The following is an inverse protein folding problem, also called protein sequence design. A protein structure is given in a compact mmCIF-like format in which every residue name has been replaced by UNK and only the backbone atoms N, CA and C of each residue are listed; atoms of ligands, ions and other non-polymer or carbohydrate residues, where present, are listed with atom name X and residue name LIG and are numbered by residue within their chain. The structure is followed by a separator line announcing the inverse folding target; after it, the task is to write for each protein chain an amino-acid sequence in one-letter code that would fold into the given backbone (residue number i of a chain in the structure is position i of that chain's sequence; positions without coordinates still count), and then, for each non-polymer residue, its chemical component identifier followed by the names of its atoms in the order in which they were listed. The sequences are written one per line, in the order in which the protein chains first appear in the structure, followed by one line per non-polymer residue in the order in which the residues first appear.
data_IF_770910948516
#
_entry.id   IF_770910948516
#
_cell.length_a   1.000
_cell.length_b   1.000
_cell.length_c   1.000
_cell.angle_alpha   90.00
_cell.angle_beta   90.00
_cell.angle_gamma   90.00
#
_symmetry.space_group_name_H-M   'P 1'
#
loop_
_entity.id
_entity.type
_entity.pdbx_description
1 polymer ?
2 polymer ?
3 non-polymer ?
4 non-polymer ?
5 water ?
#
# COMPACT_ATOMS: atom_id res chain seq x y z
N UNK A 1 3.06 10.45 18.49
CA UNK A 1 4.23 10.09 17.66
C UNK A 1 4.30 10.54 16.20
N UNK A 2 3.29 11.22 15.68
CA UNK A 2 3.53 12.12 14.54
C UNK A 2 4.44 13.33 14.94
N UNK A 3 5.50 13.56 14.20
CA UNK A 3 6.41 14.68 14.41
C UNK A 3 5.79 15.92 13.80
N UNK A 4 6.41 17.06 14.06
CA UNK A 4 5.98 18.31 13.38
C UNK A 4 6.08 18.19 11.90
N UNK A 5 7.23 17.69 11.45
CA UNK A 5 7.43 17.40 10.01
C UNK A 5 6.36 16.47 9.43
N UNK A 6 6.03 15.40 10.14
CA UNK A 6 4.96 14.48 9.65
C UNK A 6 3.62 15.24 9.44
N UNK A 7 3.20 16.00 10.43
CA UNK A 7 1.94 16.76 10.38
C UNK A 7 1.97 17.77 9.24
N UNK A 8 3.11 18.43 9.01
CA UNK A 8 3.25 19.29 7.90
C UNK A 8 3.04 18.58 6.56
N UNK A 9 3.69 17.44 6.42
CA UNK A 9 3.54 16.63 5.25
C UNK A 9 2.14 16.16 4.99
N UNK A 10 1.48 15.67 6.06
CA UNK A 10 0.10 15.22 5.90
C UNK A 10 -0.82 16.38 5.52
N UNK A 11 -0.65 17.47 6.22
CA UNK A 11 -1.52 18.62 5.90
C UNK A 11 -1.27 19.11 4.49
N UNK A 12 -0.03 19.06 4.02
CA UNK A 12 0.31 19.46 2.68
C UNK A 12 -0.34 18.66 1.60
N UNK A 13 -0.18 17.31 1.63
CA UNK A 13 -0.83 16.52 0.56
C UNK A 13 -2.34 16.56 0.62
N UNK A 14 -2.82 16.62 1.81
CA UNK A 14 -4.29 16.69 2.09
C UNK A 14 -4.86 17.99 1.56
N UNK A 15 -4.08 19.08 1.70
CA UNK A 15 -4.51 20.38 1.19
C UNK A 15 -4.53 20.39 -0.30
N UNK A 16 -3.61 19.65 -0.91
CA UNK A 16 -3.51 19.58 -2.29
C UNK A 16 -4.52 18.62 -2.88
N UNK A 17 -4.99 17.68 -2.09
CA UNK A 17 -5.97 16.68 -2.55
C UNK A 17 -7.45 16.91 -2.20
N UNK A 18 -7.76 17.60 -1.08
CA UNK A 18 -9.14 17.55 -0.45
C UNK A 18 -10.25 18.13 -1.34
N UNK A 19 -9.88 18.88 -2.39
CA UNK A 19 -10.84 19.27 -3.42
C UNK A 19 -11.44 18.13 -4.21
N UNK A 20 -10.78 16.98 -4.24
CA UNK A 20 -11.29 15.75 -4.89
C UNK A 20 -11.72 14.72 -3.87
N UNK A 21 -12.12 15.14 -2.68
CA UNK A 21 -12.57 14.23 -1.61
C UNK A 21 -13.46 13.10 -2.17
N UNK A 22 -14.41 13.43 -3.03
CA UNK A 22 -15.36 12.40 -3.47
C UNK A 22 -14.70 11.42 -4.43
N UNK A 23 -13.98 11.89 -5.47
CA UNK A 23 -13.32 10.99 -6.42
C UNK A 23 -12.26 10.09 -5.75
N UNK A 24 -11.44 10.72 -4.91
CA UNK A 24 -10.44 9.96 -4.18
C UNK A 24 -11.08 8.93 -3.25
N UNK A 25 -12.12 9.31 -2.56
CA UNK A 25 -12.76 8.37 -1.61
C UNK A 25 -13.42 7.23 -2.42
N UNK A 26 -14.08 7.53 -3.54
CA UNK A 26 -14.70 6.49 -4.40
C UNK A 26 -13.67 5.50 -4.98
N UNK A 27 -12.53 6.07 -5.39
CA UNK A 27 -11.47 5.22 -5.85
C UNK A 27 -10.87 4.38 -4.73
N UNK A 28 -10.64 4.93 -3.56
CA UNK A 28 -10.04 4.10 -2.47
C UNK A 28 -10.98 2.95 -2.06
N UNK A 29 -12.29 3.31 -1.94
CA UNK A 29 -13.31 2.32 -1.56
C UNK A 29 -13.49 1.26 -2.66
N UNK A 30 -13.66 1.68 -3.89
CA UNK A 30 -13.72 0.74 -4.98
C UNK A 30 -12.56 -0.18 -5.09
N UNK A 31 -11.38 0.36 -4.90
CA UNK A 31 -10.19 -0.41 -4.98
C UNK A 31 -10.12 -1.40 -3.82
N UNK A 32 -10.49 -0.99 -2.63
CA UNK A 32 -10.49 -1.94 -1.51
C UNK A 32 -11.36 -3.17 -1.85
N UNK A 33 -12.53 -2.87 -2.37
CA UNK A 33 -13.51 -3.92 -2.70
C UNK A 33 -13.08 -4.87 -3.77
N UNK A 34 -12.48 -4.34 -4.85
CA UNK A 34 -12.00 -5.21 -5.95
C UNK A 34 -10.66 -5.90 -5.66
N UNK A 35 -9.74 -5.15 -5.10
CA UNK A 35 -8.42 -5.68 -4.87
C UNK A 35 -8.33 -6.62 -3.65
N UNK A 36 -9.21 -6.40 -2.67
CA UNK A 36 -9.30 -7.21 -1.45
C UNK A 36 -10.72 -7.71 -1.27
N UNK A 37 -11.09 -8.65 -2.11
CA UNK A 37 -12.48 -9.09 -2.19
C UNK A 37 -13.13 -9.68 -0.93
N UNK A 38 -12.31 -10.01 0.04
CA UNK A 38 -12.82 -10.38 1.38
C UNK A 38 -13.59 -9.22 1.97
N UNK A 39 -13.36 -7.96 1.55
CA UNK A 39 -14.09 -6.81 2.16
C UNK A 39 -15.51 -6.57 1.54
N UNK A 40 -15.82 -7.25 0.43
CA UNK A 40 -17.09 -7.01 -0.31
C UNK A 40 -18.32 -7.26 0.54
N UNK A 41 -18.22 -8.22 1.44
CA UNK A 41 -19.36 -8.62 2.25
C UNK A 41 -19.95 -7.46 3.06
N UNK A 42 -19.09 -6.56 3.52
CA UNK A 42 -19.54 -5.41 4.28
C UNK A 42 -20.33 -4.39 3.45
N UNK A 43 -20.17 -4.44 2.11
CA UNK A 43 -20.84 -3.49 1.23
C UNK A 43 -21.80 -4.20 0.25
N UNK A 44 -22.06 -5.47 0.57
CA UNK A 44 -22.93 -6.41 -0.17
C UNK A 44 -24.40 -5.87 -0.31
N UNK A 45 -24.81 -4.89 0.52
CA UNK A 45 -26.10 -4.18 0.44
C UNK A 45 -26.19 -3.16 -0.72
N UNK A 46 -25.02 -2.79 -1.28
CA UNK A 46 -24.97 -1.98 -2.49
C UNK A 46 -25.16 -2.81 -3.71
N UNK A 47 -25.93 -2.25 -4.65
CA UNK A 47 -26.18 -2.84 -5.96
C UNK A 47 -24.96 -2.84 -6.87
N UNK A 48 -24.15 -1.81 -6.71
CA UNK A 48 -22.96 -1.66 -7.50
C UNK A 48 -21.78 -1.28 -6.61
N UNK A 49 -20.72 -2.05 -6.69
CA UNK A 49 -19.51 -1.79 -5.87
C UNK A 49 -18.39 -1.17 -6.69
N UNK A 50 -18.64 -0.95 -7.97
CA UNK A 50 -17.65 -0.29 -8.83
C UNK A 50 -17.39 1.15 -8.46
N UNK A 51 -16.28 1.68 -8.98
CA UNK A 51 -15.94 3.07 -8.69
C UNK A 51 -17.01 4.04 -9.30
N UNK A 52 -17.68 3.64 -10.36
CA UNK A 52 -18.77 4.44 -10.97
C UNK A 52 -20.08 4.42 -10.17
N UNK A 53 -20.20 3.53 -9.19
CA UNK A 53 -21.42 3.40 -8.36
C UNK A 53 -21.69 4.65 -7.62
N UNK A 54 -22.94 5.11 -7.68
CA UNK A 54 -23.32 6.21 -6.85
C UNK A 54 -23.25 6.02 -5.37
N UNK A 55 -23.54 4.82 -4.89
CA UNK A 55 -23.42 4.55 -3.49
C UNK A 55 -21.93 4.54 -3.08
N UNK A 56 -21.07 4.03 -3.94
CA UNK A 56 -19.60 4.10 -3.63
C UNK A 56 -19.13 5.57 -3.61
N UNK A 57 -19.61 6.41 -4.57
CA UNK A 57 -19.28 7.83 -4.54
C UNK A 57 -19.71 8.45 -3.25
N UNK A 58 -20.96 8.21 -2.86
CA UNK A 58 -21.44 8.81 -1.67
C UNK A 58 -20.64 8.39 -0.42
N UNK A 59 -20.36 7.07 -0.35
CA UNK A 59 -19.71 6.57 0.82
C UNK A 59 -18.21 6.98 0.82
N UNK A 60 -17.58 6.97 -0.34
CA UNK A 60 -16.14 7.44 -0.46
C UNK A 60 -15.99 8.84 0.10
N UNK A 61 -16.95 9.72 -0.18
CA UNK A 61 -16.86 11.08 0.33
C UNK A 61 -16.92 11.12 1.82
N UNK A 62 -17.78 10.30 2.42
CA UNK A 62 -17.87 10.23 3.85
C UNK A 62 -16.54 9.81 4.50
N UNK A 63 -15.91 8.80 3.92
CA UNK A 63 -14.60 8.26 4.39
C UNK A 63 -13.58 9.40 4.35
N UNK A 64 -13.50 10.02 3.20
CA UNK A 64 -12.48 11.04 2.98
C UNK A 64 -12.76 12.26 3.84
N UNK A 65 -14.02 12.64 4.00
CA UNK A 65 -14.31 13.73 4.94
C UNK A 65 -14.01 13.43 6.37
N UNK A 66 -14.20 12.16 6.79
CA UNK A 66 -13.84 11.77 8.13
C UNK A 66 -12.32 11.85 8.32
N UNK A 67 -11.58 11.44 7.28
CA UNK A 67 -10.12 11.55 7.34
C UNK A 67 -9.66 13.03 7.39
N UNK A 68 -10.30 13.88 6.61
CA UNK A 68 -10.05 15.35 6.68
C UNK A 68 -10.28 15.89 8.06
N UNK A 69 -11.37 15.51 8.70
CA UNK A 69 -11.60 15.85 10.10
C UNK A 69 -10.44 15.47 11.01
N UNK A 70 -9.92 14.25 10.84
CA UNK A 70 -8.73 13.85 11.57
C UNK A 70 -7.47 14.70 11.24
N UNK A 71 -7.32 15.08 9.98
CA UNK A 71 -6.16 15.90 9.58
C UNK A 71 -6.29 17.28 10.31
N UNK A 72 -7.51 17.79 10.30
CA UNK A 72 -7.80 19.09 10.92
C UNK A 72 -7.66 19.03 12.42
N UNK A 73 -7.72 17.84 13.06
CA UNK A 73 -7.52 17.67 14.50
C UNK A 73 -6.42 16.73 14.74
N UNK A 74 -5.31 16.94 14.03
CA UNK A 74 -4.27 15.93 13.98
C UNK A 74 -3.56 15.71 15.29
N UNK A 75 -3.76 16.60 16.26
CA UNK A 75 -3.25 16.35 17.60
C UNK A 75 -4.19 15.63 18.53
N UNK A 76 -5.42 15.34 18.07
CA UNK A 76 -6.37 14.51 18.80
C UNK A 76 -7.13 13.57 17.89
N UNK A 77 -6.37 12.66 17.28
CA UNK A 77 -7.00 11.68 16.35
C UNK A 77 -7.88 10.73 17.14
N UNK A 78 -7.45 10.39 18.35
CA UNK A 78 -8.23 9.53 19.27
C UNK A 78 -9.62 10.08 19.44
N UNK A 79 -9.68 11.32 19.83
CA UNK A 79 -10.92 12.01 19.96
C UNK A 79 -11.71 12.10 18.69
N UNK A 80 -11.07 12.42 17.56
CA UNK A 80 -11.89 12.65 16.38
C UNK A 80 -12.57 11.40 15.89
N UNK A 81 -11.92 10.24 16.10
CA UNK A 81 -12.46 8.97 15.55
C UNK A 81 -13.19 8.08 16.55
N UNK A 82 -13.24 8.48 17.83
CA UNK A 82 -13.89 7.65 18.87
C UNK A 82 -15.35 7.30 18.55
N UNK A 83 -16.16 8.24 18.09
CA UNK A 83 -17.53 7.93 17.64
C UNK A 83 -17.57 6.85 16.53
N UNK A 84 -16.69 7.01 15.58
CA UNK A 84 -16.58 6.06 14.45
C UNK A 84 -16.04 4.71 14.88
N UNK A 85 -15.21 4.67 15.93
CA UNK A 85 -14.74 3.44 16.48
C UNK A 85 -15.90 2.65 17.04
N UNK A 86 -16.68 3.30 17.90
CA UNK A 86 -17.94 2.65 18.38
C UNK A 86 -18.85 2.14 17.27
N UNK A 87 -19.09 2.95 16.22
CA UNK A 87 -19.89 2.55 15.08
C UNK A 87 -19.35 1.30 14.36
N UNK A 88 -18.05 1.29 14.05
CA UNK A 88 -17.48 0.16 13.38
C UNK A 88 -17.49 -1.12 14.22
N UNK A 89 -17.25 -1.00 15.51
CA UNK A 89 -17.17 -2.10 16.40
C UNK A 89 -18.52 -2.71 16.70
N UNK A 90 -19.48 -1.82 17.00
CA UNK A 90 -20.74 -2.22 17.65
C UNK A 90 -21.89 -2.30 16.64
N UNK A 91 -22.01 -1.36 15.73
CA UNK A 91 -23.09 -1.41 14.76
C UNK A 91 -22.75 -2.16 13.53
N UNK A 92 -21.62 -1.80 12.95
CA UNK A 92 -21.23 -2.38 11.71
C UNK A 92 -20.54 -3.72 11.81
N UNK A 93 -19.90 -3.99 12.94
CA UNK A 93 -19.18 -5.24 13.20
C UNK A 93 -18.11 -5.47 12.13
N UNK A 94 -17.30 -4.43 11.87
CA UNK A 94 -16.25 -4.56 10.86
C UNK A 94 -15.04 -5.19 11.58
N UNK A 95 -14.53 -6.33 11.08
CA UNK A 95 -13.31 -6.91 11.61
C UNK A 95 -12.18 -5.92 11.45
N UNK A 96 -11.51 -5.56 12.56
CA UNK A 96 -10.57 -4.45 12.53
C UNK A 96 -9.28 -4.75 11.73
N UNK A 97 -9.08 -6.01 11.30
CA UNK A 97 -8.04 -6.36 10.35
C UNK A 97 -8.26 -5.70 9.02
N UNK A 98 -9.47 -5.23 8.73
CA UNK A 98 -9.68 -4.55 7.46
C UNK A 98 -9.23 -3.09 7.41
N UNK A 99 -9.03 -2.42 8.53
CA UNK A 99 -8.69 -1.02 8.54
C UNK A 99 -7.37 -0.77 7.75
N UNK A 100 -6.39 -1.66 7.90
CA UNK A 100 -5.13 -1.51 7.11
C UNK A 100 -5.34 -1.62 5.61
N UNK A 101 -6.38 -2.30 5.16
CA UNK A 101 -6.64 -2.46 3.78
C UNK A 101 -7.11 -1.10 3.15
N UNK A 102 -8.03 -0.45 3.81
CA UNK A 102 -8.50 0.84 3.31
C UNK A 102 -7.39 1.85 3.44
N UNK A 103 -6.62 1.80 4.54
CA UNK A 103 -5.45 2.68 4.70
C UNK A 103 -4.54 2.53 3.47
N UNK A 104 -4.24 1.28 3.07
CA UNK A 104 -3.40 1.03 1.93
C UNK A 104 -3.97 1.58 0.63
N UNK A 105 -5.26 1.37 0.38
CA UNK A 105 -5.82 1.87 -0.86
C UNK A 105 -5.90 3.42 -0.90
N UNK A 106 -6.05 4.03 0.26
CA UNK A 106 -6.00 5.47 0.29
C UNK A 106 -4.59 5.95 -0.14
N UNK A 107 -3.55 5.31 0.37
CA UNK A 107 -2.18 5.68 -0.08
C UNK A 107 -1.96 5.45 -1.51
N UNK A 108 -2.44 4.32 -2.02
CA UNK A 108 -2.35 4.03 -3.47
C UNK A 108 -2.97 5.17 -4.30
N UNK A 109 -4.16 5.61 -3.90
CA UNK A 109 -4.88 6.65 -4.60
C UNK A 109 -4.16 7.99 -4.52
N UNK A 110 -3.59 8.32 -3.39
CA UNK A 110 -2.78 9.52 -3.26
C UNK A 110 -1.56 9.52 -4.16
N UNK A 111 -0.94 8.36 -4.28
CA UNK A 111 0.19 8.22 -5.18
C UNK A 111 -0.24 8.32 -6.64
N UNK A 112 -1.37 7.71 -6.99
CA UNK A 112 -1.86 7.73 -8.32
C UNK A 112 -2.14 9.15 -8.83
N UNK A 113 -2.87 9.85 -8.01
CA UNK A 113 -3.37 11.20 -8.38
C UNK A 113 -2.39 12.30 -8.11
N UNK A 114 -1.46 12.11 -7.19
CA UNK A 114 -0.53 13.19 -6.79
C UNK A 114 0.91 12.65 -6.68
N UNK A 115 1.39 12.04 -7.76
CA UNK A 115 2.71 11.32 -7.64
C UNK A 115 3.89 12.20 -7.28
N UNK A 116 3.97 13.41 -7.82
CA UNK A 116 5.00 14.40 -7.39
C UNK A 116 4.94 14.84 -5.95
N UNK A 117 3.74 14.93 -5.34
CA UNK A 117 3.62 15.40 -4.00
C UNK A 117 3.74 14.27 -2.96
N UNK A 118 3.56 13.07 -3.45
CA UNK A 118 3.56 11.86 -2.58
C UNK A 118 4.98 11.26 -2.55
N UNK A 119 5.94 12.05 -2.07
CA UNK A 119 7.33 11.65 -2.02
C UNK A 119 7.51 10.57 -0.94
N UNK A 120 8.68 9.97 -0.83
CA UNK A 120 8.84 8.94 0.20
C UNK A 120 8.64 9.47 1.61
N UNK A 121 9.04 10.72 1.92
CA UNK A 121 8.81 11.23 3.26
C UNK A 121 7.35 11.57 3.55
N UNK A 122 6.67 12.05 2.53
CA UNK A 122 5.26 12.31 2.63
C UNK A 122 4.50 10.96 2.86
N UNK A 123 4.94 9.95 2.13
CA UNK A 123 4.42 8.56 2.27
C UNK A 123 4.60 8.09 3.70
N UNK A 124 5.77 8.30 4.26
CA UNK A 124 6.01 7.95 5.62
C UNK A 124 5.03 8.61 6.55
N UNK A 125 4.90 9.93 6.37
CA UNK A 125 4.01 10.70 7.20
C UNK A 125 2.58 10.21 7.10
N UNK A 126 2.13 9.97 5.88
CA UNK A 126 0.79 9.55 5.68
C UNK A 126 0.50 8.14 6.19
N UNK A 127 1.49 7.27 6.08
CA UNK A 127 1.38 5.90 6.61
C UNK A 127 1.30 5.96 8.14
N UNK A 128 2.13 6.77 8.78
CA UNK A 128 2.04 6.97 10.27
C UNK A 128 0.62 7.45 10.63
N UNK A 129 0.18 8.46 9.89
CA UNK A 129 -1.11 9.05 10.12
C UNK A 129 -2.25 8.05 9.99
N UNK A 130 -2.30 7.30 8.91
CA UNK A 130 -3.38 6.31 8.73
C UNK A 130 -3.26 5.16 9.73
N UNK A 131 -2.05 4.84 10.09
CA UNK A 131 -1.83 3.84 11.21
C UNK A 131 -2.45 4.36 12.52
N UNK A 132 -2.28 5.64 12.81
CA UNK A 132 -2.85 6.21 14.02
C UNK A 132 -4.37 6.31 13.92
N UNK A 133 -4.91 6.64 12.73
CA UNK A 133 -6.36 6.63 12.49
C UNK A 133 -6.91 5.19 12.69
N UNK A 134 -6.18 4.19 12.14
CA UNK A 134 -6.58 2.77 12.26
C UNK A 134 -6.58 2.30 13.75
N UNK A 135 -5.53 2.71 14.48
CA UNK A 135 -5.39 2.39 15.92
C UNK A 135 -6.52 2.97 16.71
N UNK A 136 -6.84 4.22 16.37
CA UNK A 136 -8.00 4.87 16.96
C UNK A 136 -9.33 4.25 16.65
N UNK A 137 -9.52 3.85 15.40
CA UNK A 137 -10.76 3.17 15.04
C UNK A 137 -10.89 1.81 15.71
N UNK A 138 -9.77 1.20 16.12
CA UNK A 138 -9.76 -0.12 16.75
C UNK A 138 -9.93 0.00 18.22
N UNK A 139 -9.90 1.22 18.76
CA UNK A 139 -9.76 1.35 20.23
C UNK A 139 -11.00 0.74 21.00
N UNK A 140 -12.18 0.87 20.41
CA UNK A 140 -13.43 0.43 21.12
C UNK A 140 -13.75 -1.04 20.87
N UNK A 141 -12.86 -1.81 20.20
CA UNK A 141 -13.23 -3.16 19.83
C UNK A 141 -13.20 -4.18 20.99
N UNK A 142 -12.39 -3.86 22.01
CA UNK A 142 -12.29 -4.69 23.19
C UNK A 142 -11.67 -3.88 24.40
N UNK B 1 -4.14 -20.51 -9.88
CA UNK B 1 -5.14 -20.18 -11.01
C UNK B 1 -5.30 -18.72 -11.48
N UNK B 2 -4.95 -18.42 -12.71
CA UNK B 2 -5.10 -17.08 -13.23
C UNK B 2 -6.17 -16.98 -14.23
N UNK B 3 -6.96 -15.91 -14.21
CA UNK B 3 -7.80 -15.62 -15.36
C UNK B 3 -7.00 -14.97 -16.52
N UNK B 4 -7.51 -15.13 -17.75
CA UNK B 4 -6.84 -14.52 -18.88
C UNK B 4 -6.75 -13.01 -18.72
N UNK B 5 -7.82 -12.42 -18.24
CA UNK B 5 -7.80 -11.00 -17.98
C UNK B 5 -6.68 -10.60 -16.98
N UNK B 6 -6.49 -11.41 -15.95
CA UNK B 6 -5.43 -11.14 -14.93
C UNK B 6 -4.08 -11.26 -15.57
N UNK B 7 -3.86 -12.32 -16.33
CA UNK B 7 -2.61 -12.54 -17.02
C UNK B 7 -2.22 -11.39 -17.90
N UNK B 8 -3.22 -10.87 -18.61
CA UNK B 8 -3.07 -9.76 -19.50
C UNK B 8 -2.74 -8.47 -18.78
N UNK B 9 -3.47 -8.19 -17.70
CA UNK B 9 -3.22 -7.01 -16.85
C UNK B 9 -1.77 -7.01 -16.34
N UNK B 10 -1.26 -8.16 -15.96
CA UNK B 10 0.10 -8.30 -15.45
C UNK B 10 1.14 -8.16 -16.56
N UNK B 11 1.03 -8.95 -17.64
CA UNK B 11 2.08 -8.95 -18.67
C UNK B 11 2.06 -7.63 -19.49
N UNK B 12 0.91 -6.97 -19.69
CA UNK B 12 0.91 -5.68 -20.40
C UNK B 12 1.53 -4.57 -19.59
N UNK B 13 1.23 -4.52 -18.30
CA UNK B 13 1.83 -3.49 -17.48
C UNK B 13 3.32 -3.77 -17.35
N UNK B 14 3.72 -5.03 -17.20
CA UNK B 14 5.11 -5.41 -17.00
C UNK B 14 5.94 -4.99 -18.19
N UNK B 15 5.34 -5.09 -19.38
CA UNK B 15 6.09 -4.71 -20.58
C UNK B 15 6.49 -3.25 -20.62
N UNK B 16 5.89 -2.39 -19.77
CA UNK B 16 6.22 -0.99 -19.71
C UNK B 16 6.95 -0.63 -18.40
N UNK B 17 7.30 -1.62 -17.58
CA UNK B 17 8.00 -1.28 -16.27
C UNK B 17 9.51 -1.11 -16.52
N UNK B 18 10.02 0.02 -16.12
CA UNK B 18 11.43 0.27 -16.03
C UNK B 18 11.87 -0.30 -14.68
N UNK B 19 12.57 -1.43 -14.73
CA UNK B 19 12.85 -2.14 -13.46
C UNK B 19 13.85 -1.38 -12.61
N UNK B 20 14.67 -0.54 -13.21
CA UNK B 20 15.60 0.31 -12.44
C UNK B 20 14.89 1.41 -11.67
N UNK B 21 14.01 2.13 -12.35
CA UNK B 21 13.27 3.16 -11.76
C UNK B 21 12.24 2.68 -10.75
N UNK B 22 11.40 1.75 -11.15
CA UNK B 22 10.38 1.22 -10.26
C UNK B 22 11.03 0.48 -9.10
N UNK B 23 12.07 -0.27 -9.35
CA UNK B 23 12.72 -1.07 -8.30
C UNK B 23 13.43 -0.14 -7.31
N UNK B 24 14.17 0.85 -7.78
CA UNK B 24 14.79 1.82 -6.89
C UNK B 24 13.71 2.52 -6.04
N UNK B 25 12.65 3.01 -6.70
CA UNK B 25 11.56 3.75 -5.98
C UNK B 25 10.92 2.90 -4.90
N UNK B 26 10.64 1.62 -5.22
CA UNK B 26 10.03 0.75 -4.29
C UNK B 26 10.94 0.46 -3.07
N UNK B 27 12.23 0.21 -3.33
CA UNK B 27 13.10 -0.06 -2.17
C UNK B 27 13.36 1.20 -1.35
N UNK B 28 13.46 2.38 -1.99
CA UNK B 28 13.58 3.62 -1.29
C UNK B 28 12.44 3.80 -0.30
N UNK B 29 11.23 3.61 -0.81
CA UNK B 29 10.07 3.67 0.02
C UNK B 29 10.09 2.70 1.13
N UNK B 30 10.53 1.43 0.90
CA UNK B 30 10.59 0.49 1.94
C UNK B 30 11.49 1.04 3.07
N UNK B 31 12.66 1.49 2.68
CA UNK B 31 13.68 1.92 3.68
C UNK B 31 13.33 3.24 4.41
N UNK B 32 12.58 4.12 3.75
CA UNK B 32 12.14 5.36 4.38
C UNK B 32 10.88 5.09 5.24
N UNK B 33 9.89 4.39 4.72
CA UNK B 33 8.64 4.28 5.40
C UNK B 33 8.72 3.29 6.57
N UNK B 34 9.48 2.20 6.36
CA UNK B 34 9.65 1.14 7.38
C UNK B 34 11.12 1.09 7.74
N UNK B 35 11.59 2.07 8.49
CA UNK B 35 13.09 2.24 8.55
C UNK B 35 13.89 1.20 9.31
N UNK B 36 13.17 0.41 10.08
CA UNK B 36 13.73 -0.75 10.70
C UNK B 36 14.26 -1.76 9.74
N UNK B 37 13.76 -1.74 8.50
CA UNK B 37 14.26 -2.61 7.51
C UNK B 37 15.69 -2.29 7.10
N UNK B 38 16.17 -1.09 7.41
CA UNK B 38 17.53 -0.68 7.17
C UNK B 38 18.53 -1.68 7.85
N UNK B 39 18.11 -2.33 8.93
CA UNK B 39 18.99 -3.26 9.64
C UNK B 39 19.41 -4.42 8.78
N UNK B 40 18.58 -4.79 7.81
CA UNK B 40 18.87 -5.99 7.03
C UNK B 40 19.88 -5.68 5.92
N UNK B 41 20.11 -4.41 5.63
CA UNK B 41 20.91 -3.96 4.47
C UNK B 41 22.12 -3.11 4.92
N UNK B 42 22.79 -3.51 5.96
CA UNK B 42 24.11 -2.92 6.33
C UNK B 42 25.21 -2.73 5.27
N UNK B 43 25.32 -3.66 4.33
CA UNK B 43 26.22 -3.59 3.17
C UNK B 43 26.12 -2.33 2.28
N UNK B 44 25.05 -1.56 2.40
CA UNK B 44 24.79 -0.43 1.53
C UNK B 44 25.40 0.86 2.02
N UNK B 45 25.93 0.88 3.24
CA UNK B 45 26.46 2.06 3.83
C UNK B 45 25.39 2.86 4.52
N UNK B 46 25.49 4.17 4.37
CA UNK B 46 24.60 5.05 5.04
C UNK B 46 23.23 5.07 4.35
N UNK B 47 22.26 4.48 5.04
CA UNK B 47 20.88 4.46 4.58
C UNK B 47 19.98 4.91 5.70
N UNK B 48 20.43 5.91 6.49
CA UNK B 48 19.72 6.27 7.71
C UNK B 48 18.83 7.49 7.57
N UNK B 49 18.78 8.17 6.42
CA UNK B 49 17.87 9.26 6.20
C UNK B 49 17.42 9.29 4.77
N UNK B 50 16.28 9.92 4.51
CA UNK B 50 15.64 9.90 3.18
C UNK B 50 16.50 10.32 2.02
N UNK B 51 17.27 11.38 2.22
CA UNK B 51 18.03 11.91 1.13
C UNK B 51 19.19 10.93 0.80
N UNK B 52 19.80 10.42 1.86
CA UNK B 52 20.91 9.43 1.70
C UNK B 52 20.44 8.14 1.02
N UNK B 53 19.25 7.67 1.42
CA UNK B 53 18.65 6.49 0.82
C UNK B 53 18.38 6.71 -0.64
N UNK B 54 17.69 7.82 -0.96
CA UNK B 54 17.27 8.07 -2.33
C UNK B 54 18.39 8.26 -3.28
N UNK B 55 19.51 8.76 -2.80
CA UNK B 55 20.66 8.88 -3.71
C UNK B 55 21.65 7.79 -3.71
N UNK B 56 21.45 6.77 -2.87
CA UNK B 56 22.40 5.71 -2.73
C UNK B 56 22.40 4.74 -3.94
N UNK B 57 23.54 4.68 -4.65
CA UNK B 57 23.70 3.78 -5.81
C UNK B 57 23.45 2.32 -5.53
N UNK B 58 23.82 1.83 -4.35
CA UNK B 58 23.58 0.46 -3.97
C UNK B 58 22.14 0.17 -3.72
N UNK B 59 21.45 1.15 -3.17
CA UNK B 59 19.98 0.97 -3.05
C UNK B 59 19.35 0.82 -4.43
N UNK B 60 19.71 1.73 -5.32
CA UNK B 60 19.20 1.65 -6.68
C UNK B 60 19.50 0.31 -7.31
N UNK B 61 20.76 -0.16 -7.23
CA UNK B 61 21.08 -1.43 -7.82
C UNK B 61 20.29 -2.60 -7.23
N UNK B 62 20.13 -2.58 -5.93
CA UNK B 62 19.40 -3.64 -5.27
C UNK B 62 17.92 -3.65 -5.63
N UNK B 63 17.36 -2.46 -5.71
CA UNK B 63 15.97 -2.32 -6.11
C UNK B 63 15.77 -2.93 -7.52
N UNK B 64 16.70 -2.67 -8.41
CA UNK B 64 16.61 -3.34 -9.74
C UNK B 64 16.67 -4.85 -9.62
N UNK B 65 17.57 -5.37 -8.82
CA UNK B 65 17.66 -6.84 -8.60
C UNK B 65 16.31 -7.42 -8.14
N UNK B 66 15.66 -6.75 -7.17
CA UNK B 66 14.36 -7.19 -6.67
C UNK B 66 13.31 -7.19 -7.80
N UNK B 67 13.27 -6.14 -8.61
CA UNK B 67 12.27 -6.03 -9.64
C UNK B 67 12.52 -7.08 -10.76
N UNK B 68 13.78 -7.37 -11.04
CA UNK B 68 14.12 -8.53 -11.94
C UNK B 68 13.61 -9.84 -11.45
N UNK B 69 13.63 -10.06 -10.13
CA UNK B 69 13.07 -11.24 -9.49
C UNK B 69 11.58 -11.26 -9.56
N UNK B 70 10.93 -10.10 -9.46
CA UNK B 70 9.49 -10.04 -9.72
C UNK B 70 9.25 -10.50 -11.17
N UNK B 71 10.08 -10.03 -12.09
CA UNK B 71 10.00 -10.55 -13.47
C UNK B 71 10.12 -12.05 -13.55
N UNK B 72 11.05 -12.64 -12.80
CA UNK B 72 11.14 -14.14 -12.70
C UNK B 72 9.86 -14.75 -12.16
N UNK B 73 9.27 -14.13 -11.13
CA UNK B 73 8.00 -14.66 -10.62
C UNK B 73 6.91 -14.63 -11.67
N UNK B 74 6.85 -13.56 -12.45
CA UNK B 74 5.88 -13.43 -13.49
C UNK B 74 6.07 -14.54 -14.57
N UNK B 75 7.32 -14.82 -14.93
CA UNK B 75 7.61 -15.87 -15.91
C UNK B 75 7.23 -17.25 -15.35
N UNK B 76 7.30 -17.40 -14.02
CA UNK B 76 6.83 -18.60 -13.34
C UNK B 76 5.51 -18.44 -12.60
N UNK B 77 4.62 -17.65 -13.13
CA UNK B 77 3.47 -17.24 -12.31
C UNK B 77 2.52 -18.39 -12.00
N UNK B 78 2.62 -19.46 -12.79
CA UNK B 78 1.83 -20.68 -12.49
C UNK B 78 2.43 -21.45 -11.33
N UNK B 79 3.68 -21.28 -10.97
CA UNK B 79 4.15 -21.84 -9.71
C UNK B 79 5.32 -21.07 -9.12
N UNK B 80 5.00 -19.94 -8.51
CA UNK B 80 6.06 -19.07 -7.95
C UNK B 80 6.71 -19.75 -6.73
N UNK B 81 5.94 -20.46 -5.89
CA UNK B 81 6.53 -21.19 -4.70
C UNK B 81 7.72 -22.06 -5.07
N UNK B 82 7.52 -22.93 -6.07
CA UNK B 82 8.64 -23.80 -6.55
C UNK B 82 9.86 -22.99 -7.02
N UNK B 83 9.60 -22.01 -7.86
CA UNK B 83 10.65 -21.19 -8.44
C UNK B 83 11.41 -20.35 -7.37
N UNK B 84 10.69 -19.97 -6.31
CA UNK B 84 11.27 -19.10 -5.28
C UNK B 84 11.79 -19.88 -4.06
N UNK B 85 11.83 -21.20 -4.16
CA UNK B 85 12.33 -21.99 -3.06
C UNK B 85 13.66 -21.58 -2.51
N UNK B 86 14.70 -21.48 -3.31
CA UNK B 86 15.98 -21.09 -2.80
C UNK B 86 15.93 -19.64 -2.22
N UNK B 87 15.27 -18.76 -2.94
CA UNK B 87 15.20 -17.36 -2.53
C UNK B 87 14.50 -17.21 -1.17
N UNK B 88 13.43 -17.94 -1.00
CA UNK B 88 12.72 -18.00 0.29
C UNK B 88 13.62 -18.51 1.38
N UNK B 89 14.30 -19.63 1.12
CA UNK B 89 15.24 -20.13 2.09
C UNK B 89 16.32 -19.20 2.45
N UNK B 90 16.82 -18.47 1.44
CA UNK B 90 17.83 -17.48 1.67
C UNK B 90 17.33 -16.36 2.62
N UNK B 91 16.13 -15.86 2.36
CA UNK B 91 15.69 -14.71 3.17
C UNK B 91 15.37 -15.17 4.57
N UNK B 92 14.92 -16.43 4.72
CA UNK B 92 14.73 -16.99 6.08
C UNK B 92 16.02 -17.33 6.84
N UNK B 93 16.78 -18.26 6.26
CA UNK B 93 17.87 -18.90 7.01
C UNK B 93 19.14 -18.14 7.01
N UNK B 94 19.47 -17.36 5.98
CA UNK B 94 20.65 -16.52 5.98
C UNK B 94 20.34 -15.16 6.49
N UNK B 95 19.20 -14.56 6.09
CA UNK B 95 19.00 -13.12 6.35
C UNK B 95 18.10 -12.86 7.56
N UNK B 96 17.32 -13.87 7.92
CA UNK B 96 16.41 -13.80 9.04
C UNK B 96 15.38 -12.67 8.88
N UNK B 97 14.86 -12.53 7.65
CA UNK B 97 13.93 -11.35 7.44
C UNK B 97 12.55 -11.75 7.95
N UNK B 98 11.98 -10.97 8.92
CA UNK B 98 10.62 -11.24 9.32
C UNK B 98 9.66 -11.07 8.13
N UNK B 99 8.83 -12.08 7.89
CA UNK B 99 8.01 -12.06 6.65
C UNK B 99 7.01 -10.93 6.55
N UNK B 100 6.68 -10.23 7.66
CA UNK B 100 5.83 -9.05 7.52
C UNK B 100 6.43 -8.01 6.63
N UNK B 101 7.76 -7.96 6.53
CA UNK B 101 8.39 -7.03 5.66
C UNK B 101 8.16 -7.32 4.15
N UNK B 102 7.91 -8.56 3.75
CA UNK B 102 7.53 -8.81 2.34
C UNK B 102 6.22 -8.09 2.00
N UNK B 103 5.28 -7.99 2.96
CA UNK B 103 4.02 -7.29 2.78
C UNK B 103 4.25 -5.83 2.68
N UNK B 104 5.15 -5.31 3.51
CA UNK B 104 5.52 -3.93 3.43
C UNK B 104 6.10 -3.60 2.04
N UNK B 105 7.03 -4.45 1.57
CA UNK B 105 7.60 -4.20 0.27
C UNK B 105 6.53 -4.28 -0.86
N UNK B 106 5.63 -5.23 -0.79
CA UNK B 106 4.58 -5.36 -1.78
C UNK B 106 3.73 -4.13 -1.78
N UNK B 107 3.40 -3.59 -0.58
CA UNK B 107 2.65 -2.34 -0.55
C UNK B 107 3.39 -1.23 -1.24
N UNK B 108 4.72 -1.12 -1.04
CA UNK B 108 5.48 -0.05 -1.64
C UNK B 108 5.47 -0.24 -3.16
N UNK B 109 5.53 -1.48 -3.61
CA UNK B 109 5.55 -1.75 -5.07
C UNK B 109 4.25 -1.36 -5.71
N UNK B 110 3.12 -1.71 -5.08
CA UNK B 110 1.81 -1.28 -5.62
C UNK B 110 1.67 0.22 -5.70
N UNK B 111 2.07 0.91 -4.63
CA UNK B 111 2.16 2.38 -4.60
C UNK B 111 3.00 2.94 -5.71
N UNK B 112 4.19 2.40 -5.90
CA UNK B 112 5.04 2.86 -6.97
C UNK B 112 4.35 2.62 -8.38
N UNK B 113 3.72 1.48 -8.57
CA UNK B 113 3.08 1.21 -9.86
C UNK B 113 1.96 2.25 -10.03
N UNK B 114 1.16 2.49 -9.00
CA UNK B 114 0.12 3.60 -9.07
C UNK B 114 0.71 4.94 -9.46
N UNK B 115 1.80 5.33 -8.80
CA UNK B 115 2.47 6.62 -9.08
C UNK B 115 2.99 6.66 -10.54
N UNK B 116 3.48 5.52 -11.01
CA UNK B 116 4.12 5.43 -12.28
C UNK B 116 3.08 5.41 -13.43
N UNK B 117 1.97 4.71 -13.25
CA UNK B 117 1.00 4.44 -14.32
C UNK B 117 -0.23 5.30 -14.26
N UNK B 118 -0.44 6.01 -13.14
CA UNK B 118 -1.62 6.89 -13.00
C UNK B 118 -2.91 6.15 -13.32
N UNK B 119 -3.77 6.75 -14.17
CA UNK B 119 -5.12 6.25 -14.38
C UNK B 119 -5.11 4.97 -15.12
N UNK B 120 -4.00 4.61 -15.73
CA UNK B 120 -3.85 3.27 -16.30
C UNK B 120 -3.83 2.11 -15.31
N UNK B 121 -3.51 2.45 -14.05
CA UNK B 121 -3.52 1.43 -12.96
C UNK B 121 -4.92 1.41 -12.43
N UNK B 122 -5.82 0.91 -13.29
CA UNK B 122 -7.22 0.88 -12.97
C UNK B 122 -7.52 -0.06 -11.79
N UNK B 123 -8.73 0.02 -11.23
CA UNK B 123 -8.98 -0.93 -10.13
C UNK B 123 -8.78 -2.43 -10.45
N UNK B 124 -9.15 -2.88 -11.66
CA UNK B 124 -8.95 -4.26 -12.08
C UNK B 124 -7.49 -4.62 -12.24
N UNK B 125 -6.72 -3.67 -12.76
CA UNK B 125 -5.31 -3.89 -13.00
C UNK B 125 -4.61 -3.96 -11.62
N UNK B 126 -4.93 -3.00 -10.75
CA UNK B 126 -4.41 -3.07 -9.31
C UNK B 126 -4.79 -4.38 -8.66
N UNK B 127 -6.02 -4.89 -8.89
CA UNK B 127 -6.45 -6.11 -8.24
C UNK B 127 -5.64 -7.25 -8.71
N UNK B 128 -5.34 -7.31 -10.02
CA UNK B 128 -4.48 -8.37 -10.53
C UNK B 128 -3.02 -8.31 -10.01
N UNK B 129 -2.48 -7.11 -9.93
CA UNK B 129 -1.15 -6.88 -9.35
C UNK B 129 -1.11 -7.21 -7.83
N UNK B 130 -2.16 -6.90 -7.11
CA UNK B 130 -2.21 -7.31 -5.69
C UNK B 130 -2.21 -8.83 -5.55
N UNK B 131 -2.89 -9.53 -6.46
CA UNK B 131 -2.88 -10.96 -6.45
C UNK B 131 -1.49 -11.46 -6.75
N UNK B 132 -0.82 -10.87 -7.73
CA UNK B 132 0.53 -11.25 -8.04
C UNK B 132 1.46 -10.99 -6.85
N UNK B 133 1.34 -9.81 -6.28
CA UNK B 133 2.15 -9.53 -5.06
C UNK B 133 1.92 -10.57 -3.94
N UNK B 134 0.66 -10.87 -3.63
CA UNK B 134 0.29 -11.87 -2.64
C UNK B 134 0.90 -13.23 -2.93
N UNK B 135 0.95 -13.61 -4.20
CA UNK B 135 1.52 -14.88 -4.55
C UNK B 135 3.04 -14.86 -4.34
N UNK B 136 3.67 -13.71 -4.65
CA UNK B 136 5.11 -13.56 -4.40
C UNK B 136 5.41 -13.62 -2.88
N UNK B 137 4.60 -12.89 -2.11
CA UNK B 137 4.80 -12.89 -0.66
C UNK B 137 4.68 -14.29 -0.05
N UNK B 138 3.65 -14.97 -0.47
CA UNK B 138 3.42 -16.31 0.02
C UNK B 138 4.63 -17.20 -0.37
N UNK B 139 5.10 -17.11 -1.62
CA UNK B 139 6.28 -17.89 -2.04
C UNK B 139 7.54 -17.57 -1.22
N UNK B 140 7.75 -16.27 -0.89
CA UNK B 140 8.90 -15.89 -0.11
C UNK B 140 8.80 -16.32 1.35
N UNK B 141 7.58 -16.37 1.88
CA UNK B 141 7.29 -16.80 3.28
C UNK B 141 7.33 -18.35 3.47
N UNK B 142 7.33 -19.10 2.38
CA UNK B 142 7.01 -20.54 2.47
C UNK B 142 8.08 -21.35 3.17
N UNK B 143 9.34 -21.10 2.84
CA UNK B 143 10.46 -21.90 3.41
C UNK B 143 10.83 -21.36 4.83
N UNK B 144 9.96 -20.49 5.38
CA UNK B 144 10.03 -20.22 6.83
C UNK B 144 9.61 -21.48 7.57
N UNK B 145 8.97 -22.44 6.87
CA UNK B 145 8.95 -23.90 7.23
C UNK B 145 8.63 -24.92 6.07
#
# INVERSE_FOLDING_TARGET
SLTSADKSHVKSIWSKASGKAEELGAEALGRMLEVFPNTKTYFSHYADLSVSSGQVHTHGKKILDAITTAVNHIDDITGTMTALSTLHAKTLRVDPANFKILSHTILVVLALYFPADFTPEVHLACDKFLASVSHTLATKYR
EWTDSERFAITTLWAKVNVESVGAQALVRLLVVYPWTQRYFGAFGNISDAAAIAGNAQVHAHGKTVLDSVGNAIAHMDDVADAFTALSTFHSETLHVDPDNFQHFGDCLSIVLAATFGTAYTPDVQAAWQKMIAVIISALSKEYH
#
